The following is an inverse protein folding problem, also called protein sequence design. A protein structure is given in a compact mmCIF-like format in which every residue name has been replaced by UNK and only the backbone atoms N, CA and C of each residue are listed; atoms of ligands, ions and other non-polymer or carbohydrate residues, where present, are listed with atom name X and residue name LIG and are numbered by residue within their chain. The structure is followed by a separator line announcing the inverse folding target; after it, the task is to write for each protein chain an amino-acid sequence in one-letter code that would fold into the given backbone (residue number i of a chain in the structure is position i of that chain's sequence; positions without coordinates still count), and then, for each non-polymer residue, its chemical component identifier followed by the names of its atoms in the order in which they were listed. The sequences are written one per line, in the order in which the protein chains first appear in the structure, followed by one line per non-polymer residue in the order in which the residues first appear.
data_IF_453292694384
#
_entry.id   IF_453292694384
#
_cell.length_a   1.000
_cell.length_b   1.000
_cell.length_c   1.000
_cell.angle_alpha   90.00
_cell.angle_beta   90.00
_cell.angle_gamma   90.00
#
_symmetry.space_group_name_H-M   'P 1'
#
loop_
_entity.id
_entity.type
_entity.pdbx_description
1 polymer ?
#
# COMPACT_ATOMS: atom_id res chain seq x y z
N UNK A 1 69.42 26.31 -3.54
CA UNK A 1 68.15 26.52 -4.16
C UNK A 1 67.21 25.52 -3.24
N UNK A 2 66.27 25.95 -2.57
CA UNK A 2 65.03 25.29 -1.72
C UNK A 2 64.20 24.77 -3.04
N UNK A 3 63.68 24.07 -2.92
CA UNK A 3 62.58 23.75 -3.73
C UNK A 3 61.66 23.55 -2.86
N UNK A 4 60.66 24.37 -2.70
CA UNK A 4 59.67 24.55 -1.88
C UNK A 4 58.85 23.54 -2.19
N UNK A 5 58.68 22.18 -1.17
CA UNK A 5 57.61 21.22 -1.45
C UNK A 5 56.33 22.03 -0.97
N UNK A 6 55.60 22.18 -1.96
CA UNK A 6 53.92 22.77 -2.17
C UNK A 6 53.26 21.38 -1.68
N UNK A 7 53.06 21.47 -0.29
CA UNK A 7 52.27 20.69 0.54
C UNK A 7 50.99 20.36 -0.35
N UNK A 8 50.56 19.26 -0.30
CA UNK A 8 49.21 18.68 -0.46
C UNK A 8 48.21 19.39 -0.95
N UNK A 9 48.15 19.58 -2.27
CA UNK A 9 46.08 20.00 -2.38
C UNK A 9 45.72 18.86 -2.46
N UNK A 10 45.48 18.41 -1.13
CA UNK A 10 44.76 17.46 -1.01
C UNK A 10 43.10 17.50 -1.81
N UNK A 11 43.34 17.41 -3.15
CA UNK A 11 41.82 17.09 -3.51
C UNK A 11 40.81 16.46 -2.79
N UNK A 12 40.37 16.58 -1.57
CA UNK A 12 39.42 15.54 -1.05
C UNK A 12 38.45 16.09 -2.38
N UNK A 13 38.85 14.78 -3.14
CA UNK A 13 36.87 14.72 -3.93
C UNK A 13 36.14 13.77 -3.07
N UNK A 14 35.45 14.74 -2.03
CA UNK A 14 34.32 14.69 -1.48
C UNK A 14 33.48 14.75 -3.17
N UNK A 15 33.23 13.61 -3.70
CA UNK A 15 32.44 13.31 -4.72
C UNK A 15 31.16 13.70 -3.42
N UNK A 16 30.97 14.88 -3.29
CA UNK A 16 29.30 15.11 -3.22
C UNK A 16 28.48 14.24 -3.82
N UNK A 17 28.18 12.98 -3.95
CA UNK A 17 27.24 12.18 -4.42
C UNK A 17 25.90 13.09 -4.31
N UNK A 18 25.69 13.88 -5.26
CA UNK A 18 24.80 14.65 -5.59
C UNK A 18 23.90 13.23 -5.95
N UNK A 19 23.00 12.53 -5.10
CA UNK A 19 22.09 11.56 -5.22
C UNK A 19 21.22 12.91 -6.02
N UNK A 20 20.79 12.44 -6.85
CA UNK A 20 19.81 12.71 -7.94
C UNK A 20 18.76 13.14 -7.58
N UNK A 21 18.31 13.14 -6.77
CA UNK A 21 16.68 13.15 -6.15
C UNK A 21 16.32 14.20 -5.41
N UNK A 22 17.00 15.15 -5.91
CA UNK A 22 16.17 16.53 -5.15
C UNK A 22 15.58 17.63 -6.15
N UNK A 23 14.83 17.18 -6.94
CA UNK A 23 13.91 17.53 -8.00
C UNK A 23 12.96 17.34 -7.33
N UNK A 24 12.44 18.81 -6.26
CA UNK A 24 10.90 19.30 -6.15
C UNK A 24 10.16 19.16 -7.32
N UNK A 25 9.50 18.68 -7.19
CA UNK A 25 8.56 18.31 -8.35
C UNK A 25 7.75 16.88 -7.85
N UNK A 26 6.12 17.52 -7.87
CA UNK A 26 5.02 16.18 -8.02
C UNK A 26 5.61 14.94 -7.40
N UNK A 27 6.38 14.54 -6.13
CA UNK A 27 6.67 12.97 -6.17
C UNK A 27 4.88 12.02 -6.05
N UNK A 28 4.49 12.12 -7.36
CA UNK A 28 3.83 10.58 -7.74
C UNK A 28 4.34 9.71 -6.88
N UNK A 29 3.19 9.46 -5.44
CA UNK A 29 4.26 8.62 -4.73
C UNK A 29 4.13 7.09 -5.76
N UNK A 30 4.92 6.83 -5.72
CA UNK A 30 5.27 5.77 -6.67
C UNK A 30 4.84 4.11 -5.56
N UNK A 31 4.17 3.41 -5.92
CA UNK A 31 3.05 2.57 -5.05
C UNK A 31 4.51 1.98 -4.81
N UNK A 32 4.77 1.21 -3.80
CA UNK A 32 5.20 0.10 -3.60
C UNK A 32 4.88 -1.31 -4.43
N UNK A 33 5.71 -1.88 -5.45
CA UNK A 33 5.50 -3.17 -5.30
C UNK A 33 5.46 -4.52 -4.31
N UNK A 34 5.25 -5.63 -4.54
CA UNK A 34 5.23 -6.52 -4.16
C UNK A 34 6.48 -7.16 -3.38
N UNK A 35 7.18 -6.98 -4.65
CA UNK A 35 8.95 -7.44 -4.79
C UNK A 35 9.43 -6.50 -3.83
N UNK A 36 9.74 -5.28 -3.92
CA UNK A 36 9.84 -3.87 -3.18
C UNK A 36 9.66 -4.36 -1.65
N UNK A 37 8.36 -4.51 -1.40
CA UNK A 37 7.96 -5.10 0.36
C UNK A 37 8.66 -5.90 0.87
N UNK A 38 8.60 -6.97 0.00
CA UNK A 38 9.07 -7.95 0.58
C UNK A 38 11.34 -7.69 0.96
N UNK A 39 11.46 -7.07 -0.21
CA UNK A 39 13.24 -6.47 -0.11
C UNK A 39 13.02 -6.19 0.86
N UNK A 40 12.30 -4.98 1.03
CA UNK A 40 12.47 -4.29 2.32
C UNK A 40 12.03 -4.80 3.96
N UNK A 41 11.33 -5.59 3.96
CA UNK A 41 10.90 -6.49 5.40
C UNK A 41 12.03 -7.55 5.50
N UNK A 42 12.73 -8.37 4.68
CA UNK A 42 13.79 -9.04 4.63
C UNK A 42 15.06 -8.54 5.27
N UNK A 43 15.44 -7.04 4.62
CA UNK A 43 16.20 -5.85 4.95
C UNK A 43 16.31 -5.93 6.49
N UNK A 44 15.34 -5.18 6.93
CA UNK A 44 14.89 -4.69 7.95
C UNK A 44 15.00 -6.00 9.03
N UNK A 45 14.04 -7.15 8.76
CA UNK A 45 14.00 -8.40 9.91
C UNK A 45 15.31 -9.20 9.98
N UNK A 46 15.94 -9.39 8.66
CA UNK A 46 17.26 -9.92 8.96
C UNK A 46 16.81 -11.34 8.31
N UNK A 47 15.80 -11.46 7.64
CA UNK A 47 15.33 -12.95 7.39
C UNK A 47 15.12 -13.36 5.79
N UNK A 48 15.30 -14.22 5.14
CA UNK A 48 14.99 -14.75 3.40
C UNK A 48 13.97 -14.06 3.10
N UNK A 49 14.18 -13.65 1.97
CA UNK A 49 13.11 -13.14 1.18
C UNK A 49 11.95 -13.89 0.87
N UNK A 50 12.50 -15.47 0.34
CA UNK A 50 11.75 -16.58 0.35
C UNK A 50 10.60 -16.61 1.69
N UNK A 51 11.40 -16.83 2.69
CA UNK A 51 10.71 -16.78 4.20
C UNK A 51 9.53 -15.90 4.45
N UNK A 52 9.79 -14.50 4.10
CA UNK A 52 8.70 -12.96 4.05
C UNK A 52 7.89 -13.11 3.10
N UNK A 53 8.37 -14.02 1.77
CA UNK A 53 7.51 -14.28 1.15
C UNK A 53 6.16 -15.31 1.58
N UNK A 54 6.68 -16.40 2.01
CA UNK A 54 5.94 -17.12 2.47
C UNK A 54 5.08 -17.25 3.76
N UNK A 55 5.33 -16.62 4.36
CA UNK A 55 4.66 -15.42 5.64
C UNK A 55 3.35 -14.49 5.03
N UNK A 56 3.93 -14.08 4.20
CA UNK A 56 2.46 -13.03 3.31
C UNK A 56 1.49 -13.72 2.71
N UNK A 57 2.22 -14.65 2.20
CA UNK A 57 1.11 -15.71 1.14
C UNK A 57 0.00 -16.73 2.69
N UNK A 58 0.99 -17.25 3.58
CA UNK A 58 0.06 -17.47 4.56
C UNK A 58 -0.53 -16.70 5.43
N UNK A 59 -0.41 -15.21 5.67
CA UNK A 59 -1.15 -14.33 5.88
C UNK A 59 -2.40 -13.95 5.31
N UNK A 60 -2.50 -13.80 4.37
CA UNK A 60 -3.34 -13.94 3.27
C UNK A 60 -4.71 -14.90 2.79
N UNK A 61 -3.71 -16.62 3.01
CA UNK A 61 -4.36 -17.47 3.39
C UNK A 61 -5.53 -17.52 4.24
N UNK A 62 -4.97 -17.40 5.90
CA UNK A 62 -5.55 -17.63 6.52
C UNK A 62 -6.70 -16.45 6.59
N UNK A 63 -6.36 -15.15 6.44
CA UNK A 63 -7.40 -13.74 6.05
C UNK A 63 -8.57 -14.36 5.60
N UNK A 64 -8.07 -15.24 4.38
CA UNK A 64 -9.25 -15.66 3.48
C UNK A 64 -10.07 -16.31 4.32
N UNK A 65 -9.63 -17.54 5.00
CA UNK A 65 -10.47 -18.72 5.52
C UNK A 65 -11.14 -17.37 6.99
N UNK A 66 -10.33 -16.89 7.73
CA UNK A 66 -11.16 -16.57 8.53
C UNK A 66 -12.37 -15.43 8.08
N UNK A 67 -12.01 -14.43 7.12
CA UNK A 67 -13.20 -14.14 6.41
C UNK A 67 -14.13 -14.92 6.25
N UNK A 68 -14.06 -15.54 5.69
CA UNK A 68 -14.96 -16.64 5.12
C UNK A 68 -15.53 -17.40 6.55
N UNK A 69 -14.99 -17.69 7.50
CA UNK A 69 -15.66 -17.95 9.12
C UNK A 69 -16.51 -17.39 9.64
N UNK A 70 -15.95 -15.90 10.16
CA UNK A 70 -16.14 -15.14 11.13
C UNK A 70 -16.64 -13.89 10.47
N UNK A 71 -16.63 -13.39 9.19
CA UNK A 71 -16.81 -12.35 8.50
C UNK A 71 -16.18 -11.31 8.81
N UNK A 72 -14.35 -11.09 9.83
CA UNK A 72 -14.35 -10.54 10.29
C UNK A 72 -12.49 -10.67 10.52
N UNK A 73 -11.86 -10.11 10.21
CA UNK A 73 -9.97 -10.39 9.78
C UNK A 73 -9.54 -9.54 10.77
N UNK A 74 -8.63 -8.64 11.37
CA UNK A 74 -7.78 -8.05 11.60
C UNK A 74 -6.45 -8.24 11.49
N UNK A 75 -5.91 -7.32 10.85
CA UNK A 75 -4.05 -7.52 10.43
C UNK A 75 -3.54 -6.66 11.38
N UNK A 76 -2.58 -6.59 11.98
CA UNK A 76 -2.24 -5.90 13.57
C UNK A 76 -1.71 -4.47 12.75
N UNK A 77 -1.77 -3.74 13.33
CA UNK A 77 -0.95 -2.45 12.70
C UNK A 77 -1.46 -1.68 11.70
N UNK A 78 -2.60 -2.37 10.84
CA UNK A 78 -2.89 -2.16 9.10
C UNK A 78 -4.44 -1.87 9.17
N UNK A 79 -5.31 -2.55 9.60
CA UNK A 79 -6.65 -2.06 8.95
C UNK A 79 -7.28 -3.79 9.43
N UNK A 80 -8.83 -3.63 9.79
CA UNK A 80 -9.19 -4.50 9.93
C UNK A 80 -10.53 -4.69 8.54
N UNK A 81 -10.66 -5.90 8.32
CA UNK A 81 -11.13 -6.69 7.28
C UNK A 81 -12.72 -6.79 7.77
N UNK A 82 -14.25 -6.72 7.04
CA UNK A 82 -15.08 -6.69 7.45
C UNK A 82 -15.96 -6.78 6.53
N UNK A 83 -16.69 -8.49 6.30
CA UNK A 83 -17.68 -9.08 5.49
C UNK A 83 -19.11 -8.14 5.79
N UNK A 84 -19.44 -7.05 4.32
CA UNK A 84 -20.54 -7.00 4.51
C UNK A 84 -21.63 -7.31 3.88
N UNK A 85 -22.70 -8.05 4.22
CA UNK A 85 -24.03 -8.62 3.37
C UNK A 85 -24.86 -7.11 2.65
N UNK A 86 -24.94 -6.42 1.70
CA UNK A 86 -25.47 -5.91 0.86
C UNK A 86 -27.02 -7.03 0.34
N UNK A 87 -27.93 -6.36 1.32
CA UNK A 87 -29.09 -7.01 0.42
C UNK A 87 -29.35 -6.28 -0.87
N UNK A 88 -30.16 -7.64 -1.36
CA UNK A 88 -30.94 -7.38 -2.60
C UNK A 88 -31.69 -5.76 -3.30
N UNK A 89 -31.75 -5.47 -3.66
CA UNK A 89 -31.78 -4.02 -4.26
C UNK A 89 -33.14 -4.46 -5.66
N UNK A 90 -34.50 -3.82 -5.07
CA UNK A 90 -35.32 -3.87 -6.52
C UNK A 90 -35.09 -2.88 -6.73
N UNK A 91 -35.50 -2.92 -8.49
CA UNK A 91 -35.74 -2.39 -9.74
C UNK A 91 -36.39 -0.96 -8.87
N UNK A 92 -35.93 0.50 -9.04
CA UNK A 92 -36.52 1.46 -8.94
C UNK A 92 -36.48 2.22 -10.30
N UNK A 93 -37.55 3.09 -10.11
CA UNK A 93 -37.29 4.09 -11.11
C UNK A 93 -36.49 5.71 -10.51
N UNK A 94 -35.26 6.05 -11.20
CA UNK A 94 -34.80 7.24 -10.78
C UNK A 94 -34.53 8.18 -11.75
N UNK A 95 -33.88 9.29 -12.04
CA UNK A 95 -33.77 10.16 -12.82
C UNK A 95 -32.04 10.14 -13.31
N UNK A 96 -31.78 10.04 -14.37
CA UNK A 96 -30.84 10.66 -14.90
C UNK A 96 -29.77 11.77 -14.69
N UNK A 97 -28.52 11.34 -13.58
CA UNK A 97 -28.67 13.44 -13.32
C UNK A 97 -27.55 13.74 -14.68
N UNK A 98 -27.25 13.49 -15.74
CA UNK A 98 -26.58 14.12 -16.95
C UNK A 98 -27.22 14.39 -18.01
N UNK A 99 -28.76 13.93 -18.03
CA UNK A 99 -30.13 14.65 -18.91
C UNK A 99 -31.05 14.84 -18.32
N UNK A 100 -31.57 14.40 -16.89
CA UNK A 100 -32.74 14.44 -16.83
C UNK A 100 -33.91 13.68 -17.11
N UNK A 101 -33.15 12.68 -17.54
CA UNK A 101 -34.26 11.69 -18.02
C UNK A 101 -34.69 10.90 -17.28
N UNK A 102 -36.03 10.32 -16.87
CA UNK A 102 -36.27 9.12 -16.32
C UNK A 102 -35.92 7.96 -16.94
N UNK A 103 -35.21 7.07 -15.81
CA UNK A 103 -34.30 6.02 -16.22
C UNK A 103 -34.84 4.89 -15.14
N UNK A 104 -34.53 3.59 -15.28
CA UNK A 104 -35.46 2.20 -14.78
C UNK A 104 -33.43 1.84 -14.01
N UNK A 105 -33.66 2.04 -13.06
CA UNK A 105 -32.26 1.26 -12.55
C UNK A 105 -32.83 -0.26 -12.30
N UNK A 106 -31.35 -1.37 -12.57
CA UNK A 106 -32.34 -2.98 -12.87
C UNK A 106 -31.80 -3.92 -11.56
N UNK A 107 -32.15 -3.82 -11.04
CA UNK A 107 -32.69 -5.17 -9.50
C UNK A 107 -31.02 -5.20 -9.29
N UNK A 108 -30.49 -5.04 -8.36
CA UNK A 108 -29.41 -5.64 -8.11
C UNK A 108 -29.37 -7.09 -6.81
N UNK A 109 -28.83 -8.06 -7.20
CA UNK A 109 -28.62 -9.25 -6.31
C UNK A 109 -28.24 -8.58 -4.80
N UNK A 110 -28.17 -9.67 -3.80
CA UNK A 110 -27.68 -9.55 -3.20
C UNK A 110 -26.01 -10.18 -3.05
N UNK A 111 -25.02 -8.96 -2.60
CA UNK A 111 -23.85 -9.83 -2.09
C UNK A 111 -23.15 -9.22 -1.18
N UNK A 112 -22.29 -10.14 -1.10
CA UNK A 112 -21.15 -9.88 0.08
C UNK A 112 -20.25 -9.13 -0.63
N UNK A 113 -19.94 -8.07 0.34
CA UNK A 113 -18.70 -7.16 0.41
C UNK A 113 -17.59 -7.03 1.14
N UNK A 114 -16.46 -6.96 0.53
CA UNK A 114 -15.16 -7.11 2.13
C UNK A 114 -14.94 -5.28 2.10
N UNK A 115 -15.13 -4.75 2.84
CA UNK A 115 -14.71 -3.37 3.56
C UNK A 115 -13.35 -3.33 4.92
N UNK A 116 -12.12 -2.47 4.19
CA UNK A 116 -11.36 -2.36 4.57
C UNK A 116 -11.56 -1.05 5.97
N UNK A 117 -11.09 -1.39 6.97
CA UNK A 117 -11.18 -0.20 7.79
C UNK A 117 -10.06 -0.05 8.60
N UNK A 118 -9.36 1.34 8.46
CA UNK A 118 -7.79 1.34 8.97
C UNK A 118 -7.61 1.34 10.31
N UNK A 119 -6.93 0.03 11.41
CA UNK A 119 -7.07 0.84 12.63
C UNK A 119 -6.05 1.92 13.32
N UNK A 120 -6.59 2.84 14.16
CA UNK A 120 -5.97 3.75 14.94
C UNK A 120 -4.73 3.82 14.26
N UNK A 121 -3.58 3.09 15.13
CA UNK A 121 -2.47 3.74 14.62
C UNK A 121 -1.93 3.29 12.98
N UNK A 122 -2.45 2.71 12.06
CA UNK A 122 -2.27 3.66 10.64
C UNK A 122 -2.99 4.72 9.92
N UNK A 123 -3.61 5.35 11.28
CA UNK A 123 -4.41 6.15 10.80
C UNK A 123 -3.21 7.70 11.84
N UNK A 124 -3.21 6.95 12.69
CA UNK A 124 -1.92 8.13 13.48
C UNK A 124 -0.63 8.25 12.68
N UNK A 125 -0.32 6.85 11.68
CA UNK A 125 0.91 7.47 11.08
C UNK A 125 0.99 8.01 9.88
N UNK A 126 0.06 8.68 9.71
CA UNK A 126 -0.09 9.79 8.03
C UNK A 126 -0.04 10.92 8.24
#
# INVERSE_FOLDING_TARGET
VQIGTIRGFRLDFQILSVTPNQLTGDKMAVQMTKSQLIEKIAGETEVAKKQVKGVLETLATVGYKELKKSGVFLVPGFAKFVVVKKPATKARKGVNPFNGEPMMFKAKPARKIVRARPVKAAKDAV
#
